data_IF_274646771152
#
_entry.id   IF_274646771152
#
_cell.length_a   1.000
_cell.length_b   1.000
_cell.length_c   1.000
_cell.angle_alpha   90.00
_cell.angle_beta   90.00
_cell.angle_gamma   90.00
#
_symmetry.space_group_name_H-M   'P 1'
#
loop_
_entity.id
_entity.type
_entity.pdbx_description
1 polymer ?
#
# COMPACT_ATOMS: atom_id res chain seq x y z
N UNK A 1 -14.71 5.27 -0.51
CA UNK A 1 -13.58 5.88 0.40
C UNK A 1 -12.52 5.03 0.26
N UNK A 2 -11.20 5.63 -0.13
CA UNK A 2 -10.22 4.85 -0.20
C UNK A 2 -9.42 5.36 1.42
N UNK A 3 -9.36 3.74 1.74
CA UNK A 3 -9.09 3.91 3.26
C UNK A 3 -7.44 4.40 3.78
N UNK A 4 -7.47 4.90 5.07
CA UNK A 4 -5.66 5.65 4.93
C UNK A 4 -4.52 4.68 4.28
N UNK A 5 -4.09 5.63 3.28
CA UNK A 5 -2.76 5.00 2.70
C UNK A 5 -1.61 5.29 3.33
N UNK A 6 -1.06 4.24 3.79
CA UNK A 6 0.31 4.48 5.02
C UNK A 6 1.02 3.81 3.65
N UNK A 7 2.65 4.53 3.33
CA UNK A 7 3.61 3.93 2.68
C UNK A 7 5.00 4.04 3.14
N UNK A 8 5.38 2.74 4.03
CA UNK A 8 6.68 2.76 4.44
C UNK A 8 8.05 2.23 3.61
N UNK A 9 8.89 2.75 3.74
CA UNK A 9 10.19 2.45 3.06
C UNK A 9 11.19 1.62 4.31
N UNK A 10 11.23 0.27 3.50
CA UNK A 10 12.27 -0.63 4.45
C UNK A 10 11.86 -0.65 5.86
N UNK A 11 10.70 -1.40 6.02
CA UNK A 11 10.25 -1.48 7.04
C UNK A 11 11.32 -3.20 7.02
N UNK A 12 11.50 -3.23 8.85
CA UNK A 12 11.99 -4.70 8.80
C UNK A 12 10.91 -5.39 9.38
N UNK A 13 10.87 -7.13 9.07
CA UNK A 13 10.12 -8.00 9.26
C UNK A 13 9.32 -7.92 10.56
N UNK A 14 9.84 -6.94 11.98
CA UNK A 14 9.26 -7.03 12.91
C UNK A 14 8.16 -6.16 12.78
N UNK A 15 8.57 -4.83 11.89
CA UNK A 15 7.43 -3.68 12.01
C UNK A 15 6.16 -4.12 11.42
N UNK A 16 6.23 -4.91 10.20
CA UNK A 16 5.25 -5.16 9.13
C UNK A 16 4.60 -6.04 10.39
N UNK A 17 4.47 -7.16 11.33
CA UNK A 17 3.97 -7.69 12.37
C UNK A 17 3.20 -6.78 13.25
N UNK A 18 4.08 -5.75 13.64
CA UNK A 18 2.90 -4.61 14.80
C UNK A 18 2.03 -3.97 14.10
N UNK A 19 1.83 -4.10 12.50
CA UNK A 19 0.87 -3.78 11.57
C UNK A 19 -0.41 -4.38 11.95
N UNK A 20 0.29 -5.99 11.94
CA UNK A 20 -1.11 -6.91 11.41
C UNK A 20 -1.63 -7.07 13.65
N UNK A 21 -0.83 -6.47 14.59
CA UNK A 21 -1.31 -6.68 15.82
C UNK A 21 -2.21 -5.75 16.16
N UNK A 22 -2.29 -4.47 15.42
CA UNK A 22 -2.76 -3.02 14.98
C UNK A 22 -4.59 -3.63 14.93
N UNK A 23 -4.52 -4.46 14.33
CA UNK A 23 -5.40 -4.76 13.18
C UNK A 23 -5.83 -6.65 14.00
N UNK A 24 -5.58 -6.87 14.89
CA UNK A 24 -6.26 -7.69 15.64
C UNK A 24 -7.67 -8.61 16.24
N UNK A 25 -8.27 -9.28 15.38
CA UNK A 25 -9.78 -9.71 15.43
C UNK A 25 -10.34 -9.13 14.22
N UNK A 26 -9.24 -8.73 13.22
CA UNK A 26 -10.02 -7.81 12.26
C UNK A 26 -10.03 -8.99 10.82
N UNK A 27 -10.30 -8.61 9.90
CA UNK A 27 -10.37 -9.40 8.87
C UNK A 27 -9.87 -8.43 7.85
N UNK A 28 -8.43 -9.35 6.64
CA UNK A 28 -7.98 -8.55 5.98
C UNK A 28 -7.09 -8.96 5.08
N UNK A 29 -6.59 -8.54 4.16
CA UNK A 29 -5.71 -9.27 3.05
C UNK A 29 -4.59 -8.93 2.81
N UNK A 30 -3.25 -9.47 2.94
CA UNK A 30 -2.08 -9.29 2.20
C UNK A 30 -1.55 -9.72 1.37
N UNK A 31 -1.30 -8.40 0.07
CA UNK A 31 -0.81 -9.02 -1.39
C UNK A 31 0.08 -8.98 -1.05
N UNK A 32 0.98 -10.06 -1.70
CA UNK A 32 2.22 -10.70 -1.99
C UNK A 32 2.39 -10.34 -3.78
N UNK A 33 4.54 -10.24 -4.51
CA UNK A 33 4.48 -10.33 -5.88
C UNK A 33 4.55 -11.92 -6.23
N UNK A 34 4.65 -12.54 -5.24
CA UNK A 34 5.14 -13.97 -5.50
C UNK A 34 4.42 -14.91 -4.78
N UNK A 35 4.51 -16.24 -5.86
CA UNK A 35 3.78 -17.39 -4.69
C UNK A 35 4.48 -18.06 -3.97
N UNK A 36 5.83 -17.80 -3.65
CA UNK A 36 6.88 -18.11 -2.34
C UNK A 36 6.55 -17.09 -1.15
N UNK A 37 6.89 -15.76 -1.90
CA UNK A 37 6.42 -14.42 -0.87
C UNK A 37 5.27 -14.85 -0.24
N UNK A 38 4.11 -15.21 -0.60
CA UNK A 38 2.62 -15.48 0.04
C UNK A 38 2.99 -16.91 0.45
N UNK A 39 3.39 -18.13 0.71
CA UNK A 39 3.62 -19.04 1.29
C UNK A 39 4.81 -18.25 2.73
N UNK A 40 5.65 -18.05 2.65
CA UNK A 40 6.90 -17.20 3.66
C UNK A 40 5.92 -16.55 4.11
N UNK A 41 4.77 -15.64 4.41
CA UNK A 41 4.46 -14.67 4.70
C UNK A 41 3.20 -15.31 5.19
N UNK A 42 2.42 -16.33 5.55
CA UNK A 42 1.30 -17.08 5.72
C UNK A 42 2.15 -18.07 6.84
N UNK A 43 2.99 -18.95 6.30
CA UNK A 43 3.54 -19.87 7.39
C UNK A 43 4.08 -18.62 8.70
N UNK A 44 4.94 -17.89 8.45
CA UNK A 44 5.38 -16.73 9.04
C UNK A 44 4.46 -16.21 10.03
N UNK A 45 2.90 -16.07 9.64
CA UNK A 45 1.99 -15.04 10.40
C UNK A 45 1.53 -16.06 11.65
N UNK A 46 0.99 -17.86 10.85
CA UNK A 46 0.34 -18.45 11.31
C UNK A 46 1.54 -19.20 13.21
N UNK A 47 2.85 -19.12 12.60
CA UNK A 47 4.18 -18.98 13.68
C UNK A 47 4.09 -17.98 14.78
N UNK A 48 3.48 -16.85 14.58
CA UNK A 48 3.28 -15.61 15.11
C UNK A 48 1.56 -15.47 16.23
N UNK A 49 0.81 -16.87 15.80
CA UNK A 49 -0.18 -16.91 16.72
C UNK A 49 -1.48 -16.70 15.49
N UNK A 50 -1.39 -15.86 14.47
CA UNK A 50 -1.96 -15.20 13.76
C UNK A 50 -3.13 -16.39 13.07
N UNK A 51 -4.82 -16.21 12.35
CA UNK A 51 -5.17 -17.56 12.03
C UNK A 51 -5.18 -16.70 10.23
N UNK A 52 -4.11 -17.32 9.63
CA UNK A 52 -3.90 -16.95 8.21
C UNK A 52 -4.44 -17.99 7.43
N UNK A 53 -4.78 -17.81 6.39
CA UNK A 53 -4.97 -18.69 5.29
C UNK A 53 -4.36 -18.00 3.89
N UNK A 54 -4.00 -18.56 2.88
CA UNK A 54 -3.20 -18.33 1.14
C UNK A 54 -3.82 -18.31 0.44
N UNK A 55 -3.34 -18.07 -1.01
CA UNK A 55 -4.36 -18.00 -2.57
C UNK A 55 -3.59 -17.94 -3.32
N UNK A 56 -2.97 -18.42 -4.17
CA UNK A 56 -2.17 -18.23 -5.42
C UNK A 56 -2.36 -19.48 -6.54
N UNK A 57 -2.52 -19.21 -7.38
CA UNK A 57 -2.91 -20.13 -8.74
C UNK A 57 -2.00 -21.59 -8.50
N UNK A 58 -0.68 -21.60 -7.68
CA UNK A 58 0.16 -22.79 -7.45
C UNK A 58 -0.61 -23.47 -7.01
N UNK A 59 -1.86 -23.50 -5.97
CA UNK A 59 -2.39 -24.19 -5.13
C UNK A 59 -3.72 -24.81 -5.92
N UNK A 60 -4.30 -26.48 -5.46
CA UNK A 60 -4.82 -27.51 -6.30
C UNK A 60 -6.22 -26.42 -6.16
N UNK A 61 -7.28 -26.30 -7.36
CA UNK A 61 -8.65 -25.98 -7.02
C UNK A 61 -9.59 -26.43 -5.85
N UNK A 62 -9.39 -27.35 -4.99
CA UNK A 62 -9.71 -27.99 -4.09
C UNK A 62 -9.36 -26.94 -2.69
N UNK A 63 -7.82 -26.83 -2.45
CA UNK A 63 -7.09 -25.88 -1.64
C UNK A 63 -7.59 -24.39 -1.97
N UNK A 64 -7.85 -24.18 -2.93
CA UNK A 64 -7.86 -22.57 -3.10
C UNK A 64 -9.63 -22.15 -2.66
N UNK A 65 -10.60 -23.26 -3.11
CA UNK A 65 -12.16 -23.13 -2.95
C UNK A 65 -11.90 -23.18 -1.18
N UNK A 66 -11.35 -24.19 -0.38
CA UNK A 66 -11.54 -24.23 0.73
C UNK A 66 -10.85 -22.86 1.84
N UNK A 67 -9.55 -22.30 1.05
CA UNK A 67 -8.59 -21.17 1.72
C UNK A 67 -9.87 -20.35 1.60
N UNK A 68 -10.56 -20.18 0.65
CA UNK A 68 -11.44 -18.79 0.31
C UNK A 68 -12.69 -18.80 0.98
N UNK A 69 -13.17 -19.86 1.31
CA UNK A 69 -14.45 -20.47 2.11
C UNK A 69 -13.99 -20.31 3.36
N UNK A 70 -12.77 -20.68 3.85
CA UNK A 70 -12.00 -20.32 5.33
C UNK A 70 -12.11 -18.43 5.48
N UNK A 71 -11.53 -17.83 4.51
CA UNK A 71 -11.50 -16.19 4.70
C UNK A 71 -13.30 -16.10 4.70
N UNK A 72 -13.48 -15.92 4.20
CA UNK A 72 -15.38 -16.07 3.54
C UNK A 72 -16.14 -15.98 5.14
N UNK A 73 -16.50 -17.33 5.38
CA UNK A 73 -16.61 -17.96 6.92
C UNK A 73 -16.21 -17.11 7.65
N UNK A 74 -15.32 -16.26 8.16
CA UNK A 74 -14.07 -15.63 9.22
C UNK A 74 -13.59 -16.53 9.79
N UNK A 75 -13.55 -17.78 9.32
CA UNK A 75 -12.78 -19.10 9.81
C UNK A 75 -11.08 -18.68 9.79
N UNK A 76 -11.37 -18.19 9.09
CA UNK A 76 -9.73 -17.43 8.93
C UNK A 76 -9.19 -16.09 8.36
N UNK A 77 -9.44 -15.38 9.25
CA UNK A 77 -9.62 -13.34 9.21
C UNK A 77 -8.34 -13.42 8.20
N UNK A 78 -7.17 -13.71 8.26
CA UNK A 78 -6.01 -13.34 7.48
C UNK A 78 -6.06 -14.09 6.47
N UNK A 79 -6.14 -13.44 5.07
CA UNK A 79 -5.83 -14.12 3.39
C UNK A 79 -4.66 -13.37 3.00
N UNK A 80 -3.50 -14.34 2.57
CA UNK A 80 -2.40 -13.77 2.30
C UNK A 80 -2.21 -14.46 0.45
N UNK A 81 -2.07 -13.62 -0.14
CA UNK A 81 -2.17 -14.18 -1.57
C UNK A 81 -1.83 -13.11 -2.35
N UNK A 82 -1.57 -13.28 -3.84
CA UNK A 82 -1.20 -12.76 -5.07
C UNK A 82 -2.36 -12.26 -5.66
N UNK A 83 -1.79 -11.63 -6.59
CA UNK A 83 -3.23 -10.84 -7.51
C UNK A 83 -4.32 -11.82 -8.06
N UNK A 84 -3.89 -12.92 -8.36
CA UNK A 84 -4.99 -13.74 -8.45
C UNK A 84 -6.30 -14.40 -7.32
N UNK A 85 -6.29 -13.51 -6.45
CA UNK A 85 -7.38 -13.48 -5.27
C UNK A 85 -7.78 -12.30 -5.52
N UNK A 86 -9.00 -12.15 -6.12
CA UNK A 86 -9.52 -10.57 -6.12
C UNK A 86 -11.02 -10.76 -7.34
N UNK A 87 -10.93 -11.70 -8.00
CA UNK A 87 -12.24 -12.18 -9.27
C UNK A 87 -13.07 -12.63 -8.34
N UNK A 88 -14.37 -11.82 -8.40
CA UNK A 88 -15.35 -12.48 -7.54
C UNK A 88 -15.56 -12.50 -5.91
N UNK A 89 -14.45 -11.58 -5.55
CA UNK A 89 -14.79 -11.96 -3.92
C UNK A 89 -15.39 -10.66 -3.37
N UNK A 90 -16.43 -10.95 -3.07
CA UNK A 90 -17.27 -9.28 -2.22
C UNK A 90 -17.27 -9.66 -0.77
N UNK A 91 -16.52 -9.48 -0.03
CA UNK A 91 -16.26 -9.88 1.59
C UNK A 91 -16.25 -8.57 1.78
N UNK A 92 -17.98 -8.07 2.32
CA UNK A 92 -17.65 -6.55 3.18
C UNK A 92 -16.95 -5.58 3.96
N UNK A 93 -16.62 -6.95 4.72
CA UNK A 93 -15.92 -7.21 5.60
C UNK A 93 -14.47 -6.80 6.14
N UNK A 94 -13.59 -6.49 5.52
CA UNK A 94 -12.54 -6.19 4.70
C UNK A 94 -12.13 -4.97 5.94
N UNK A 95 -11.26 -5.36 6.66
CA UNK A 95 -10.78 -4.04 7.49
C UNK A 95 -9.12 -3.50 7.02
N UNK A 96 -8.53 -4.22 6.46
CA UNK A 96 -7.23 -3.71 5.89
C UNK A 96 -6.67 -4.68 4.54
N UNK A 97 -6.02 -3.70 4.52
CA UNK A 97 -5.55 -4.73 2.51
C UNK A 97 -4.01 -4.23 3.28
N UNK A 98 -2.89 -4.64 3.04
CA UNK A 98 -1.65 -5.01 3.23
C UNK A 98 -1.16 -5.50 1.71
N UNK A 99 0.46 -4.00 0.90
CA UNK A 99 0.71 -4.66 -0.42
C UNK A 99 2.03 -4.94 0.53
N UNK A 100 2.41 -6.50 0.65
CA UNK A 100 3.59 -6.65 0.87
C UNK A 100 4.99 -6.45 0.18
N UNK A 101 4.50 -6.21 -0.90
CA UNK A 101 5.44 -5.70 -1.97
C UNK A 101 4.47 -4.93 -2.70
N UNK A 102 5.17 -3.94 -3.79
CA UNK A 102 4.69 -2.84 -4.63
C UNK A 102 4.15 -3.18 -5.47
N UNK A 103 2.88 -2.75 -6.37
CA UNK A 103 2.32 -3.35 -7.40
C UNK A 103 2.98 -2.91 -8.48
N UNK A 104 2.86 -3.04 -9.78
CA UNK A 104 2.96 -3.06 -10.91
C UNK A 104 2.49 -1.51 -11.68
N UNK A 105 1.26 -1.84 -11.12
CA UNK A 105 0.67 -0.39 -11.62
C UNK A 105 -0.28 -0.03 -10.47
N UNK A 106 -1.16 1.30 -10.94
CA UNK A 106 -1.75 1.93 -9.68
C UNK A 106 -3.06 1.40 -10.08
N UNK A 107 -3.36 0.44 -11.24
CA UNK A 107 -4.77 0.25 -11.67
C UNK A 107 -5.41 -1.07 -10.66
N UNK A 108 -4.14 -1.51 -10.72
CA UNK A 108 -4.21 -3.39 -9.61
C UNK A 108 -3.71 -2.75 -8.26
N UNK A 109 -3.15 -1.94 -7.90
CA UNK A 109 -2.90 -1.10 -6.45
C UNK A 109 -4.81 -0.84 -6.13
N UNK A 110 -5.36 0.10 -6.74
CA UNK A 110 -6.56 0.76 -6.85
C UNK A 110 -7.81 -0.32 -6.41
N UNK A 111 -7.93 -1.07 -7.58
CA UNK A 111 -8.25 -2.61 -7.47
C UNK A 111 -8.16 -3.52 -6.32
N UNK A 112 -7.40 -3.44 -5.66
CA UNK A 112 -6.80 -4.58 -4.43
C UNK A 112 -6.88 -3.80 -3.27
N UNK A 113 -6.75 -2.41 -3.08
CA UNK A 113 -6.80 -1.64 -1.70
C UNK A 113 -8.56 -1.46 -1.82
N UNK A 114 -9.28 -1.67 -3.26
CA UNK A 114 -10.71 -0.67 -2.88
C UNK A 114 -11.41 -2.00 -2.69
N UNK A 115 -10.93 -3.14 -1.97
CA UNK A 115 -11.91 -4.10 -0.94
C UNK A 115 -11.75 -4.25 0.32
N UNK A 116 -11.09 -3.32 0.50
CA UNK A 116 -10.99 -2.44 2.17
C UNK A 116 -12.33 -1.63 2.53
N UNK A 117 -12.92 -1.59 3.35
CA UNK A 117 -14.11 -0.81 4.01
C UNK A 117 -15.47 -0.54 3.48
N UNK A 118 -15.70 -1.68 2.12
CA UNK A 118 -16.99 -1.99 1.76
C UNK A 118 -18.40 -2.21 2.58
N UNK A 119 -18.56 -2.21 3.71
CA UNK A 119 -19.39 -1.87 4.52
C UNK A 119 -19.58 -0.51 5.20
N UNK A 120 -18.73 0.09 4.73
CA UNK A 120 -18.57 2.18 5.08
C UNK A 120 -17.56 1.89 5.92
N UNK A 121 -17.08 1.33 7.36
CA UNK A 121 -16.42 1.15 8.01
C UNK A 121 -15.22 1.39 7.73
N UNK A 122 -14.08 2.46 8.75
CA UNK A 122 -12.38 3.01 8.53
C UNK A 122 -11.87 1.42 8.46
N UNK A 123 -11.28 1.46 7.35
CA UNK A 123 -10.33 0.65 6.87
C UNK A 123 -8.69 1.16 6.71
N UNK A 124 -8.15 0.45 6.67
CA UNK A 124 -6.31 1.07 6.45
C UNK A 124 -6.11 0.08 5.14
N UNK A 125 -5.47 1.09 4.15
CA UNK A 125 -4.78 0.62 2.71
C UNK A 125 -3.31 0.49 3.27
N UNK A 126 -2.28 -0.10 3.39
CA UNK A 126 -0.94 -0.10 4.06
C UNK A 126 -0.16 -0.57 2.70
N UNK A 127 0.21 0.58 1.46
CA UNK A 127 1.70 -0.01 1.13
C UNK A 127 3.21 -0.20 1.53
N UNK A 128 3.83 -1.41 1.56
CA UNK A 128 5.41 -1.65 1.73
C UNK A 128 5.76 -1.11 0.45
N UNK A 129 6.85 -0.42 0.76
CA UNK A 129 7.60 0.17 -0.73
C UNK A 129 9.06 -0.46 -0.36
N UNK A 130 9.71 -0.82 -1.66
CA UNK A 130 11.29 -1.14 -1.48
C UNK A 130 11.88 -0.68 -2.61
N UNK A 131 12.88 -0.21 -2.88
CA UNK A 131 13.94 -0.11 -4.44
C UNK A 131 14.19 -1.23 -5.26
N UNK A 132 13.79 -2.63 -4.23
CA UNK A 132 14.12 -4.04 -4.65
C UNK A 132 12.84 -4.34 -5.58
N UNK A 133 11.81 -3.54 -5.10
CA UNK A 133 10.31 -4.15 -5.88
C UNK A 133 10.49 -3.28 -7.14
N UNK A 134 10.93 -2.39 -7.49
CA UNK A 134 10.89 -1.69 -8.72
C UNK A 134 11.74 -2.43 -9.59
N UNK A 135 12.88 -3.09 -9.17
CA UNK A 135 14.12 -3.70 -10.26
C UNK A 135 13.42 -4.98 -10.31
N UNK A 136 12.68 -6.15 -8.98
CA UNK A 136 11.42 -7.41 -9.60
C UNK A 136 10.73 -6.66 -10.28
N UNK A 137 9.89 -5.52 -10.53
CA UNK A 137 8.89 -5.43 -11.31
C UNK A 137 9.24 -5.26 -12.87
N UNK A 138 10.53 -4.52 -12.87
CA UNK A 138 10.57 -3.95 -14.41
C UNK A 138 11.63 -5.36 -14.76
N UNK A 139 12.04 -6.49 -14.24
CA UNK A 139 12.57 -7.61 -13.90
C UNK A 139 11.02 -8.71 -14.90
N UNK A 140 10.12 -8.89 -14.40
CA UNK A 140 9.14 -9.41 -14.66
C UNK A 140 8.40 -8.66 -15.96
N UNK A 141 8.34 -7.33 -16.39
CA UNK A 141 8.00 -6.98 -17.63
C UNK A 141 8.76 -7.16 -18.61
N UNK A 142 10.39 -6.95 -18.26
CA UNK A 142 10.97 -7.76 -19.12
C UNK A 142 10.90 -9.46 -19.70
N UNK A 143 10.59 -10.15 -19.03
CA UNK A 143 10.11 -11.36 -19.15
C UNK A 143 9.30 -11.95 -19.59
N UNK A 144 8.12 -10.98 -19.16
CA UNK A 144 6.81 -10.79 -19.60
C UNK A 144 6.83 -10.96 -21.24
N UNK A 145 7.37 -10.04 -21.94
CA UNK A 145 7.59 -9.39 -23.09
C UNK A 145 8.26 -10.45 -24.24
N UNK A 146 9.08 -11.96 -23.73
CA UNK A 146 9.51 -12.70 -24.06
C UNK A 146 8.65 -13.82 -24.26
N UNK A 147 7.95 -13.73 -23.42
CA UNK A 147 6.45 -14.66 -23.48
C UNK A 147 5.03 -14.32 -23.79
N UNK A 148 5.42 -13.31 -24.80
CA UNK A 148 4.13 -12.82 -25.11
C UNK A 148 3.76 -13.65 -26.85
N UNK A 149 2.85 -13.82 -26.59
CA UNK A 149 2.43 -14.90 -28.02
C UNK A 149 1.12 -13.56 -28.75
N UNK A 150 2.31 -12.80 -29.46
CA UNK A 150 2.25 -11.44 -30.44
C UNK A 150 3.60 -11.65 -31.28
N UNK A 151 2.83 -11.84 -32.50
CA UNK A 151 3.75 -11.79 -33.37
C UNK A 151 5.01 -10.96 -33.84
N UNK A 152 4.17 -9.61 -33.77
CA UNK A 152 4.80 -8.60 -34.20
C UNK A 152 6.15 -7.75 -33.18
N UNK A 153 6.97 -7.53 -33.18
CA UNK A 153 7.87 -6.99 -32.56
C UNK A 153 7.93 -5.50 -31.89
N UNK A 154 7.06 -4.64 -32.68
CA UNK A 154 6.75 -3.19 -32.47
C UNK A 154 6.10 -3.11 -31.41
N UNK A 155 4.54 -3.74 -31.63
CA UNK A 155 3.52 -4.47 -30.50
C UNK A 155 4.24 -4.96 -29.03
N UNK A 156 5.28 -5.91 -29.25
CA UNK A 156 5.75 -6.21 -27.73
C UNK A 156 6.71 -5.20 -27.25
N UNK A 157 7.38 -4.15 -27.86
CA UNK A 157 8.03 -2.68 -26.92
C UNK A 157 7.17 -2.42 -26.85
N UNK A 158 5.84 -1.73 -27.43
CA UNK A 158 5.24 -0.91 -27.32
C UNK A 158 4.15 -1.00 -26.49
N UNK A 159 3.96 -2.73 -25.69
CA UNK A 159 3.63 -3.08 -24.80
C UNK A 159 4.27 -3.22 -23.36
N UNK A 160 5.84 -3.34 -23.70
CA UNK A 160 6.83 -2.77 -22.34
C UNK A 160 7.01 -1.59 -22.24
N UNK A 161 7.06 -0.64 -23.15
CA UNK A 161 6.94 0.80 -23.04
C UNK A 161 5.73 0.93 -21.70
N UNK A 162 4.70 0.71 -21.99
CA UNK A 162 3.07 1.04 -21.66
C UNK A 162 3.51 0.50 -20.05
N UNK A 163 3.97 -0.58 -19.90
CA UNK A 163 4.29 -1.69 -18.61
C UNK A 163 5.26 -0.78 -17.23
N UNK A 164 6.72 -0.36 -18.48
CA UNK A 164 7.38 0.72 -17.63
C UNK A 164 6.86 1.99 -17.16
N UNK A 165 5.96 2.34 -18.02
CA UNK A 165 5.62 4.26 -17.81
C UNK A 165 4.86 4.17 -16.61
N UNK A 166 3.54 2.58 -16.71
CA UNK A 166 2.94 2.96 -15.37
C UNK A 166 3.35 1.85 -14.08
N UNK A 167 4.23 1.42 -14.26
CA UNK A 167 5.47 0.91 -12.88
C UNK A 167 6.17 2.64 -12.42
N UNK A 168 6.54 3.18 -13.40
CA UNK A 168 7.22 4.46 -12.80
C UNK A 168 5.98 5.51 -11.96
N UNK A 169 5.00 5.33 -12.96
CA UNK A 169 3.86 5.91 -12.03
C UNK A 169 3.56 5.14 -10.79
N UNK A 170 3.41 3.95 -10.22
CA UNK A 170 3.15 3.39 -9.54
C UNK A 170 4.31 4.34 -8.27
N UNK A 171 5.39 3.55 -9.07
CA UNK A 171 6.96 4.10 -8.07
C UNK A 171 7.23 5.62 -7.61
N UNK A 172 6.40 6.18 -8.69
CA UNK A 172 6.49 7.74 -8.04
C UNK A 172 4.72 8.41 -7.33
N UNK A 173 3.85 6.98 -6.93
CA UNK A 173 3.06 6.98 -6.24
C UNK A 173 3.48 6.86 -4.74
N UNK A 174 4.24 5.52 -4.24
CA UNK A 174 5.13 4.88 -3.56
C UNK A 174 5.92 6.08 -3.08
N UNK A 175 6.34 7.06 -3.49
CA UNK A 175 7.64 7.82 -3.02
C UNK A 175 7.41 8.90 -3.31
N UNK A 176 5.78 9.54 -3.31
CA UNK A 176 5.34 10.85 -2.91
C UNK A 176 5.61 11.29 -1.83
N UNK A 177 5.67 12.78 -1.60
CA UNK A 177 5.65 13.44 -0.45
C UNK A 177 4.04 14.57 -0.41
N UNK A 178 3.27 14.32 -1.46
CA UNK A 178 1.90 14.73 -1.84
C UNK A 178 0.76 14.05 -1.34
N UNK A 179 -0.19 14.80 -1.10
CA UNK A 179 -1.71 13.46 -0.86
C UNK A 179 -1.57 12.69 -1.56
N UNK A 180 -2.00 11.49 -0.76
CA UNK A 180 -1.90 10.17 -2.34
C UNK A 180 -2.96 9.46 -2.27
N UNK A 181 -4.32 10.12 -1.89
CA UNK A 181 -5.85 10.35 -2.38
C UNK A 181 -6.19 11.07 -3.99
N UNK A 182 -4.93 12.75 -3.57
CA UNK A 182 -5.23 13.77 -4.83
C UNK A 182 -4.12 13.15 -5.82
N UNK A 183 -3.66 12.25 -5.39
CA UNK A 183 -2.58 11.61 -6.65
C UNK A 183 -3.37 10.70 -7.34
N UNK A 184 -4.52 9.93 -6.86
CA UNK A 184 -4.74 8.84 -7.23
C UNK A 184 -5.76 9.16 -7.86
N UNK A 185 -6.90 10.00 -7.68
CA UNK A 185 -7.68 10.75 -8.43
C UNK A 185 -7.25 11.18 -9.34
N UNK A 186 -5.91 12.10 -9.41
CA UNK A 186 -5.94 12.54 -10.64
C UNK A 186 -4.99 11.56 -11.52
N UNK A 187 -4.84 10.71 -11.25
CA UNK A 187 -4.29 9.39 -12.15
C UNK A 187 -5.33 9.27 -12.97
N UNK A 188 -6.72 8.53 -12.32
CA UNK A 188 -7.67 8.16 -12.99
C UNK A 188 -8.38 9.17 -14.08
N UNK A 189 -8.07 10.81 -14.19
CA UNK A 189 -9.00 11.47 -14.47
C UNK A 189 -9.72 12.38 -13.98
N UNK A 190 -9.86 12.57 -12.64
CA UNK A 190 -11.21 12.68 -11.25
C UNK A 190 -10.34 14.36 -10.55
N UNK A 191 -11.21 14.97 -10.26
CA UNK A 191 -10.84 16.04 -9.42
C UNK A 191 -10.87 15.62 -8.09
N UNK A 192 -9.80 16.36 -7.18
CA UNK A 192 -9.64 15.71 -5.85
C UNK A 192 -8.89 16.99 -5.20
N UNK A 193 -9.31 17.44 -3.91
CA UNK A 193 -8.65 18.09 -2.90
C UNK A 193 -6.95 18.23 -3.23
N UNK A 194 -6.37 19.24 -3.00
CA UNK A 194 -4.70 19.12 -2.41
C UNK A 194 -4.74 18.48 -1.50
N UNK A 195 -5.47 18.28 -0.38
CA UNK A 195 -5.29 17.52 0.77
C UNK A 195 -6.24 16.75 1.38
N UNK A 196 -6.39 15.43 1.81
CA UNK A 196 -7.13 14.73 2.25
C UNK A 196 -7.09 14.60 3.70
N UNK A 197 -6.13 15.08 4.39
CA UNK A 197 -6.24 14.95 5.98
C UNK A 197 -6.36 13.52 6.58
N UNK A 198 -6.38 12.45 5.66
CA UNK A 198 -6.53 11.12 6.11
C UNK A 198 -5.25 10.03 5.96
N UNK A 199 -4.52 10.80 4.71
CA UNK A 199 -3.36 9.79 3.99
C UNK A 199 -1.77 9.95 4.96
N UNK A 200 -0.73 9.28 5.15
CA UNK A 200 0.23 9.29 5.67
C UNK A 200 1.34 10.82 5.29
N UNK A 201 0.97 11.06 3.72
CA UNK A 201 1.31 12.09 3.30
C UNK A 201 0.70 13.38 4.20
N UNK A 202 -0.58 13.45 4.26
CA UNK A 202 -1.42 14.52 4.94
C UNK A 202 -0.95 14.78 6.11
N UNK A 203 -1.39 13.36 6.85
CA UNK A 203 -1.16 13.22 8.65
C UNK A 203 0.72 13.15 8.79
N UNK A 204 1.72 14.04 8.19
CA UNK A 204 3.01 13.46 8.02
C UNK A 204 3.76 15.29 8.25
N UNK A 205 3.95 15.47 9.21
CA UNK A 205 4.63 17.10 9.53
C UNK A 205 6.23 17.15 8.47
N UNK A 206 5.93 18.06 7.55
CA UNK A 206 7.17 18.22 6.22
C UNK A 206 7.65 19.83 6.78
N UNK A 207 8.89 19.83 6.54
CA UNK A 207 9.44 21.03 6.76
C UNK A 207 10.07 21.59 5.61
N UNK A 208 9.61 22.25 4.67
CA UNK A 208 10.30 22.35 3.34
C UNK A 208 12.01 23.29 3.43
N UNK A 209 12.76 22.42 2.59
CA UNK A 209 14.21 23.08 3.29
C UNK A 209 14.31 22.90 1.19
N UNK A 210 15.61 24.42 0.89
CA UNK A 210 15.83 24.84 -0.06
C UNK A 210 17.03 23.38 -0.78
N UNK A 211 16.76 22.69 -1.54
CA UNK A 211 17.72 22.03 -2.70
C UNK A 211 18.08 21.75 -3.34
N UNK A 212 18.18 23.52 -4.10
CA UNK A 212 18.87 23.69 -5.27
C UNK A 212 19.62 23.99 -5.82
N UNK A 213 20.89 23.94 -4.56
CA UNK A 213 22.63 23.21 -4.35
C UNK A 213 22.37 22.18 -5.60
N UNK A 214 21.46 21.10 -4.50
CA UNK A 214 21.71 19.47 -4.57
C UNK A 214 21.21 18.97 -6.09
N UNK A 215 20.37 19.92 -6.68
CA UNK A 215 19.74 19.92 -7.82
C UNK A 215 20.62 20.33 -8.26
N UNK A 216 21.54 21.41 -8.64
CA UNK A 216 22.01 21.94 -9.42
C UNK A 216 23.42 20.78 -9.22
N UNK A 217 24.01 20.35 -8.65
CA UNK A 217 24.81 19.38 -8.33
C UNK A 217 24.41 17.57 -9.13
N UNK A 218 23.20 17.60 -8.97
CA UNK A 218 23.02 16.34 -9.90
C UNK A 218 22.64 16.59 -10.98
N UNK A 219 22.21 18.00 -11.63
CA UNK A 219 22.09 18.23 -13.20
C UNK A 219 23.41 18.22 -13.86
N UNK A 220 24.56 19.02 -12.80
CA UNK A 220 26.13 19.29 -13.97
C UNK A 220 26.76 18.10 -13.38
N UNK A 221 26.07 16.65 -12.96
CA UNK A 221 26.49 15.17 -12.57
C UNK A 221 26.36 14.51 -13.99
N UNK A 222 25.15 14.68 -14.63
CA UNK A 222 24.39 14.24 -15.50
C UNK A 222 25.18 15.13 -16.70
N UNK A 223 25.04 16.22 -17.15
CA UNK A 223 25.30 17.36 -18.40
C UNK A 223 27.42 16.56 -18.25
N UNK A 224 27.97 16.25 -17.29
CA UNK A 224 29.35 15.64 -17.36
C UNK A 224 29.63 14.54 -17.66
N UNK A 225 28.86 14.01 -17.29
CA UNK A 225 28.79 12.27 -17.70
C UNK A 225 28.58 12.00 -18.91
N UNK A 226 27.22 12.59 -19.65
CA UNK A 226 26.85 12.61 -20.91
C UNK A 226 27.89 13.24 -21.77
N UNK A 227 28.46 14.78 -21.97
CA UNK A 227 29.81 14.89 -22.61
C UNK A 227 31.16 13.93 -22.34
N UNK A 228 31.48 13.13 -20.93
CA UNK A 228 32.27 12.20 -21.66
C UNK A 228 31.65 11.13 -21.98
N UNK A 229 30.80 10.55 -22.04
CA UNK A 229 29.94 9.44 -23.36
C UNK A 229 29.70 8.49 -21.97
N UNK A 230 29.64 9.19 -21.08
CA UNK A 230 28.62 8.07 -19.98
C UNK A 230 27.12 8.28 -19.72
N UNK A 231 26.46 6.98 -19.77
CA UNK A 231 25.34 7.07 -19.84
C UNK A 231 24.93 6.77 -17.92
N UNK A 232 24.56 7.65 -17.41
CA UNK A 232 24.41 7.13 -16.03
C UNK A 232 23.02 7.04 -14.99
N UNK A 233 22.72 5.53 -14.98
CA UNK A 233 21.23 5.65 -14.14
C UNK A 233 20.78 6.34 -13.13
N UNK A 234 19.72 6.36 -12.24
CA UNK A 234 19.86 7.16 -10.83
C UNK A 234 20.55 6.61 -10.18
N UNK A 235 20.83 5.29 -9.48
CA UNK A 235 21.49 5.29 -8.61
C UNK A 235 22.81 5.35 -8.90
N UNK A 236 23.58 4.89 -10.25
CA UNK A 236 24.85 5.36 -10.63
C UNK A 236 25.10 6.95 -10.08
N UNK A 237 24.35 7.51 -10.64
CA UNK A 237 24.66 9.25 -10.24
C UNK A 237 24.63 9.42 -8.79
N UNK A 238 23.43 9.07 -8.22
CA UNK A 238 24.19 9.14 -6.50
C UNK A 238 25.07 8.39 -5.61
N UNK A 239 25.65 7.56 -6.61
CA UNK A 239 26.85 6.82 -5.69
C UNK A 239 28.19 7.95 -6.86
N UNK A 240 27.89 8.46 -7.75
CA UNK A 240 28.69 9.38 -7.77
C UNK A 240 28.88 10.23 -7.47
N UNK A 241 28.07 11.22 -7.03
CA UNK A 241 27.95 12.20 -6.28
C UNK A 241 28.16 12.30 -4.56
N UNK A 242 27.99 11.15 -4.22
CA UNK A 242 28.31 10.64 -2.67
C UNK A 242 29.74 9.97 -2.72
N UNK A 243 30.54 9.90 -3.78
CA UNK A 243 31.46 9.53 -3.98
C UNK A 243 31.89 8.01 -3.58
N UNK A 244 30.62 7.22 -3.61
CA UNK A 244 31.03 5.84 -3.61
C UNK A 244 32.26 4.83 -4.27
N UNK A 245 33.07 3.70 -3.19
CA UNK A 245 33.94 3.14 -3.75
C UNK A 245 33.80 1.76 -4.58
N UNK A 246 32.47 1.57 -5.03
CA UNK A 246 32.11 0.83 -5.63
C UNK A 246 32.74 0.25 -6.72
N UNK A 247 33.36 -0.96 -6.91
CA UNK A 247 34.41 -1.62 -7.75
C UNK A 247 33.57 -1.46 -9.30
N UNK A 248 32.36 -1.14 -9.80
CA UNK A 248 31.84 -1.33 -10.95
C UNK A 248 31.78 0.56 -11.02
N UNK A 249 31.75 0.95 -10.36
CA UNK A 249 31.92 2.57 -11.10
C UNK A 249 33.58 3.22 -11.17
N UNK A 250 34.64 2.79 -10.38
CA UNK A 250 36.09 2.63 -10.57
C UNK A 250 36.31 2.26 -12.05
N UNK A 251 35.77 0.41 -12.07
CA UNK A 251 35.98 0.07 -13.26
C UNK A 251 35.71 0.93 -14.71
N UNK A 252 34.59 1.75 -14.68
CA UNK A 252 34.12 3.09 -15.91
C UNK A 252 34.75 4.18 -15.72
N UNK A 253 35.88 4.45 -14.63
CA UNK A 253 36.67 6.22 -14.30
C UNK A 253 35.49 6.85 -13.89
N UNK A 254 34.63 6.22 -13.35
CA UNK A 254 33.38 7.58 -12.60
C UNK A 254 34.05 8.47 -11.56
N UNK A 255 34.77 7.57 -11.23
CA UNK A 255 35.94 8.70 -9.88
C UNK A 255 36.36 9.68 -10.27
N UNK A 256 36.07 9.87 -11.78
CA UNK A 256 37.61 10.77 -12.79
C UNK A 256 36.30 12.37 -12.79
N UNK A 257 35.52 11.90 -12.82
CA UNK A 257 34.08 13.10 -13.13
C UNK A 257 34.57 14.18 -12.22
N UNK A 258 34.90 15.34 -12.47
CA UNK A 258 34.59 16.34 -11.07
C UNK A 258 33.51 16.50 -10.63
N UNK A 259 32.55 15.72 -10.59
CA UNK A 259 31.43 15.72 -9.65
C UNK A 259 31.33 14.55 -8.64
N UNK A 260 32.30 13.71 -8.57
CA UNK A 260 32.45 12.62 -7.88
C UNK A 260 32.99 13.25 -5.74
N UNK A 261 32.07 12.98 -5.85
CA UNK A 261 32.26 13.06 -4.35
C UNK A 261 31.83 14.48 -3.45
N UNK A 262 31.19 15.57 -4.56
CA UNK A 262 30.89 16.55 -4.10
C UNK A 262 29.16 16.93 -3.23
N UNK A 263 28.75 15.88 -3.33
CA UNK A 263 27.38 15.72 -1.91
C UNK A 263 27.94 15.03 -1.00
N UNK A 264 28.25 15.55 -0.05
CA UNK A 264 28.60 15.23 1.34
C UNK A 264 27.67 14.86 2.40
N UNK A 265 26.91 15.57 2.46
CA UNK A 265 25.96 15.67 3.38
C UNK A 265 24.80 14.53 3.36
N UNK A 266 24.41 14.13 2.25
CA UNK A 266 23.62 13.33 1.66
C UNK A 266 23.39 12.02 1.72
N UNK A 267 22.65 11.10 2.28
CA UNK A 267 22.77 9.55 1.91
C UNK A 267 22.45 9.17 0.56
N UNK A 268 23.13 8.04 -0.29
CA UNK A 268 22.87 7.60 -1.48
C UNK A 268 20.88 7.88 -1.58
N UNK A 269 20.52 7.07 -0.52
CA UNK A 269 19.11 7.13 -0.77
C UNK A 269 18.11 8.49 -0.88
N UNK A 270 18.88 9.47 0.28
CA UNK A 270 18.38 10.89 -0.29
C UNK A 270 18.72 11.70 -1.52
N UNK A 271 19.51 11.56 -1.94
CA UNK A 271 19.78 11.36 -3.65
C UNK A 271 19.09 11.25 -4.70
N UNK A 272 18.93 10.04 -4.38
CA UNK A 272 18.01 8.88 -5.35
C UNK A 272 16.43 9.45 -5.00
N UNK A 273 15.91 10.16 -4.15
CA UNK A 273 14.98 10.68 -3.80
C UNK A 273 14.65 11.94 -4.35
N UNK A 274 16.21 12.67 -4.27
CA UNK A 274 16.08 14.19 -5.16
C UNK A 274 15.83 14.05 -6.31
N UNK A 275 16.67 13.02 -7.16
CA UNK A 275 16.69 12.98 -8.61
C UNK A 275 14.80 12.40 -8.80
N UNK A 276 14.59 11.30 -7.77
CA UNK A 276 13.03 11.48 -8.50
C UNK A 276 12.03 12.14 -8.28
N UNK A 277 12.23 13.10 -7.05
CA UNK A 277 12.01 14.39 -7.36
C UNK A 277 11.39 15.88 -8.62
N UNK A 278 13.23 15.82 -9.14
CA UNK A 278 13.42 16.49 -10.19
C UNK A 278 12.87 15.38 -11.76
N UNK A 279 12.11 14.48 -11.63
CA UNK A 279 12.09 13.49 -13.01
C UNK A 279 10.50 13.51 -12.79
N UNK A 280 10.10 13.90 -11.46
CA UNK A 280 8.59 14.07 -10.82
C UNK A 280 8.04 15.19 -12.05
N UNK A 281 8.96 16.50 -11.09
CA UNK A 281 8.80 17.66 -11.51
C UNK A 281 9.31 18.35 -12.92
N UNK A 282 9.30 17.25 -13.64
CA UNK A 282 9.78 17.08 -15.43
C UNK A 282 11.30 17.78 -15.61
N UNK A 283 11.95 17.90 -14.26
CA UNK A 283 13.34 18.77 -14.14
C UNK A 283 14.01 17.91 -14.92
N UNK A 284 14.17 16.45 -14.60
CA UNK A 284 15.11 15.57 -15.46
C UNK A 284 13.95 14.54 -15.89
N UNK A 285 14.67 13.50 -17.18
CA UNK A 285 14.22 12.73 -18.34
C UNK A 285 14.56 11.37 -17.75
N UNK A 286 13.73 10.05 -18.18
CA UNK A 286 14.46 9.08 -18.22
C UNK A 286 14.57 8.64 -19.55
N UNK A 287 15.98 8.29 -20.24
CA UNK A 287 15.64 7.66 -21.67
C UNK A 287 16.23 5.97 -21.53
N UNK A 288 15.78 5.29 -22.40
CA UNK A 288 16.24 3.90 -22.50
C UNK A 288 17.52 4.06 -22.99
N UNK A 289 18.44 2.91 -22.39
CA UNK A 289 20.31 2.80 -22.52
C UNK A 289 20.59 1.79 -22.37
N UNK A 290 20.43 0.72 -23.44
CA UNK A 290 21.05 -0.47 -23.50
C UNK A 290 19.68 -1.05 -22.25
N UNK A 291 19.87 -1.89 -21.30
CA UNK A 291 18.92 -2.82 -20.54
C UNK A 291 18.88 -2.17 -19.32
N UNK A 292 18.67 -0.44 -19.42
CA UNK A 292 18.67 0.51 -18.16
C UNK A 292 18.24 1.59 -18.73
N UNK A 293 17.75 2.47 -17.86
CA UNK A 293 17.73 3.95 -18.23
C UNK A 293 18.24 5.00 -17.58
N UNK A 294 18.80 5.81 -18.71
CA UNK A 294 19.47 6.52 -18.52
C UNK A 294 18.84 8.28 -17.75
N UNK A 295 19.37 8.61 -16.79
CA UNK A 295 19.28 10.43 -16.91
C UNK A 295 19.53 11.12 -17.96
N UNK A 296 18.70 11.72 -18.62
CA UNK A 296 18.61 12.69 -19.40
C UNK A 296 18.57 14.35 -19.18
N UNK A 297 18.68 15.34 -19.43
CA UNK A 297 18.48 16.46 -19.12
C UNK A 297 17.06 17.11 -20.23
N UNK A 298 16.94 18.25 -19.36
CA UNK A 298 15.27 18.92 -20.03
C UNK A 298 15.42 20.33 -20.15
N UNK A 299 14.69 21.04 -20.82
CA UNK A 299 14.54 22.53 -20.53
C UNK A 299 14.28 22.82 -18.47
N UNK A 300 13.91 21.72 -18.18
CA UNK A 300 13.99 22.33 -16.65
C UNK A 300 15.24 22.09 -15.96
N UNK A 301 15.89 22.06 -16.16
CA UNK A 301 17.32 21.64 -15.95
C UNK A 301 18.10 22.69 -16.10
N UNK A 302 17.89 23.55 -17.41
CA UNK A 302 18.33 24.83 -17.79
C UNK A 302 17.87 25.60 -16.80
N UNK A 303 17.11 26.07 -16.73
CA UNK A 303 16.24 26.39 -16.22
C UNK A 303 16.80 26.43 -14.29
N UNK A 304 16.88 25.14 -14.05
CA UNK A 304 17.66 25.60 -12.28
C UNK A 304 18.80 25.99 -12.40
N UNK A 305 19.55 25.27 -13.68
CA UNK A 305 21.08 25.89 -12.79
C UNK A 305 21.63 27.38 -13.24
N UNK A 306 20.31 28.42 -14.39
CA UNK A 306 20.39 29.66 -14.41
C UNK A 306 19.53 30.07 -13.46
N UNK A 307 19.39 29.86 -12.79
CA UNK A 307 18.63 30.44 -11.15
C UNK A 307 17.25 31.26 -11.59
N UNK A 308 16.93 30.27 -12.14
CA UNK A 308 15.37 30.89 -12.63
C UNK A 308 14.30 29.95 -12.07
N UNK A 309 14.42 28.69 -11.65
CA UNK A 309 14.09 27.93 -10.84
C UNK A 309 14.28 27.41 -9.93
N UNK A 310 13.86 28.00 -8.03
CA UNK A 310 14.02 27.24 -7.20
C UNK A 310 13.63 25.51 -7.21
N UNK A 311 14.25 24.59 -6.34
CA UNK A 311 13.68 23.42 -6.15
C UNK A 311 14.09 23.13 -4.38
N UNK A 312 12.56 23.24 -4.04
CA UNK A 312 11.82 22.84 -2.45
C UNK A 312 11.62 21.71 -2.68
N UNK A 313 12.07 20.96 -1.60
CA UNK A 313 12.02 19.63 -0.92
C UNK A 313 11.05 19.38 0.30
N UNK A 314 10.51 19.00 0.43
CA UNK A 314 9.68 18.16 1.83
C UNK A 314 10.07 17.01 2.08
N UNK A 315 11.09 17.56 3.36
CA UNK A 315 11.39 16.77 4.59
C UNK A 315 10.54 16.05 5.79
N UNK A 316 10.39 15.02 5.66
CA UNK A 316 9.59 14.76 6.98
C UNK A 316 9.94 15.40 7.90
N UNK A 317 9.60 15.81 8.75
CA UNK A 317 10.07 15.98 10.67
C UNK A 317 10.26 14.97 11.31
N UNK A 318 11.19 14.42 11.16
CA UNK A 318 11.17 12.90 12.23
C UNK A 318 11.34 13.22 14.00
N UNK A 319 9.85 13.16 14.14
CA UNK A 319 9.97 13.32 15.64
C UNK A 319 10.29 11.55 16.08
N UNK A 320 11.36 11.60 16.71
CA UNK A 320 11.64 10.33 17.64
C UNK A 320 10.35 9.69 17.66
N UNK A 321 10.30 8.38 17.33
CA UNK A 321 9.08 7.32 17.36
C UNK A 321 7.75 8.14 18.01
N UNK A 322 6.88 9.13 17.30
CA UNK A 322 5.64 9.13 17.14
C UNK A 322 5.68 7.26 17.43
N UNK A 323 5.23 7.12 18.49
CA UNK A 323 3.90 5.49 18.58
C UNK A 323 3.27 5.95 17.61
N UNK A 324 2.93 5.15 16.53
CA UNK A 324 2.00 4.98 15.80
C UNK A 324 0.59 4.65 16.78
N UNK A 325 -0.10 5.69 16.05
CA UNK A 325 -1.49 5.73 17.17
C UNK A 325 -1.90 4.79 17.45
N UNK A 326 -2.13 4.37 18.92
CA UNK A 326 -2.19 3.25 19.68
C UNK A 326 -3.67 3.01 19.08
N UNK A 327 -3.19 1.64 18.72
CA UNK A 327 -4.47 0.82 17.49
C UNK A 327 -5.96 1.54 17.70
N UNK A 328 -6.71 2.04 17.40
CA UNK A 328 -7.63 2.19 17.39
C UNK A 328 -8.68 1.34 18.18
N UNK A 329 -8.22 0.65 19.90
CA UNK A 329 -10.00 0.70 20.45
C UNK A 329 -10.96 1.77 20.15
N UNK A 330 -11.53 1.54 18.99
CA UNK A 330 -13.07 1.95 17.99
C UNK A 330 -12.65 3.11 19.28
N UNK A 331 -12.74 4.64 19.39
CA UNK A 331 -12.84 5.85 20.25
C UNK A 331 -14.24 5.90 20.41
N UNK A 332 -15.20 4.96 19.81
CA UNK A 332 -16.37 5.68 19.88
C UNK A 332 -16.94 4.19 20.32
N UNK A 333 -16.53 2.96 21.08
CA UNK A 333 -16.95 2.05 21.92
C UNK A 333 -16.07 2.05 22.86
N UNK A 334 -16.81 1.96 24.12
CA UNK A 334 -16.65 1.44 25.46
C UNK A 334 -15.69 0.11 25.60
N UNK A 335 -15.35 -0.16 26.60
CA UNK A 335 -14.71 -1.56 26.69
C UNK A 335 -15.94 -2.75 26.54
N UNK A 336 -16.86 -2.26 27.75
CA UNK A 336 -18.49 -3.39 27.48
C UNK A 336 -18.71 -3.10 26.29
N UNK A 337 -18.82 -1.99 25.35
CA UNK A 337 -19.25 -2.74 24.30
C UNK A 337 -18.53 -3.18 23.34
N UNK A 338 -17.02 -3.45 23.31
CA UNK A 338 -16.29 -3.85 22.70
C UNK A 338 -16.52 -5.63 23.08
N UNK A 339 -17.39 -5.78 24.20
CA UNK A 339 -16.99 -6.66 24.56
C UNK A 339 -18.74 -7.60 24.12
N UNK A 340 -19.62 -6.90 24.15
CA UNK A 340 -20.77 -6.78 23.49
C UNK A 340 -20.59 -7.21 21.98
N UNK A 341 -20.17 -6.42 21.56
CA UNK A 341 -19.62 -6.82 19.85
C UNK A 341 -19.07 -7.98 19.79
N UNK A 342 -18.38 -8.76 20.51
CA UNK A 342 -17.25 -9.87 20.08
C UNK A 342 -18.45 -11.00 20.28
N UNK A 343 -19.33 -10.91 21.64
CA UNK A 343 -20.81 -11.49 21.51
C UNK A 343 -21.67 -11.87 20.35
N UNK A 344 -21.80 -10.27 19.50
CA UNK A 344 -22.60 -10.56 18.77
C UNK A 344 -22.05 -11.25 17.60
N UNK A 345 -20.49 -11.33 17.10
CA UNK A 345 -19.73 -11.43 16.33
C UNK A 345 -20.09 -13.33 16.09
N UNK A 346 -20.00 -14.03 17.89
CA UNK A 346 -20.10 -14.81 17.99
C UNK A 346 -21.76 -15.63 17.18
N UNK A 347 -22.50 -14.76 18.23
CA UNK A 347 -24.09 -15.27 17.83
C UNK A 347 -24.01 -15.02 16.03
N UNK A 348 -23.86 -13.78 15.39
CA UNK A 348 -23.70 -13.97 13.86
C UNK A 348 -23.11 -14.81 13.30
N UNK A 349 -21.96 -15.58 14.14
CA UNK A 349 -20.68 -16.75 13.12
C UNK A 349 -21.48 -18.22 13.33
N UNK A 350 -22.30 -18.31 14.50
CA UNK A 350 -22.80 -19.37 14.90
C UNK A 350 -24.51 -19.86 13.87
N UNK A 351 -24.63 -18.77 13.58
CA UNK A 351 -26.35 -18.57 12.88
C UNK A 351 -25.84 -18.79 11.02
N UNK A 352 -25.01 -18.01 11.30
CA UNK A 352 -24.36 -17.74 9.55
C UNK A 352 -24.05 -19.40 9.27
N UNK A 353 -23.67 -20.32 10.30
CA UNK A 353 -22.79 -21.94 10.02
C UNK A 353 -24.16 -22.69 9.71
N UNK A 354 -25.20 -22.38 10.61
CA UNK A 354 -26.04 -23.22 10.74
C UNK A 354 -27.02 -23.20 9.19
N UNK A 355 -27.11 -21.81 8.82
CA UNK A 355 -27.89 -21.26 7.59
C UNK A 355 -26.81 -21.61 6.12
N UNK A 356 -25.44 -22.15 6.57
CA UNK A 356 -24.60 -22.34 5.35
C UNK A 356 -24.08 -20.74 4.54
N UNK A 357 -24.09 -19.71 4.95
CA UNK A 357 -23.86 -18.36 4.36
C UNK A 357 -23.56 -17.50 4.57
N UNK A 358 -22.74 -16.91 4.26
CA UNK A 358 -21.26 -16.07 4.84
C UNK A 358 -21.93 -14.78 6.34
N UNK A 359 -21.32 -14.44 7.58
CA UNK A 359 -21.69 -14.03 8.54
C UNK A 359 -21.80 -12.71 8.54
N UNK A 360 -21.32 -11.64 7.60
CA UNK A 360 -21.90 -10.26 7.06
C UNK A 360 -22.93 -10.41 5.89
N UNK A 361 -23.61 -11.53 5.56
CA UNK A 361 -24.86 -11.38 4.47
C UNK A 361 -26.27 -11.65 6.22
N UNK A 362 -25.68 -11.46 7.07
CA UNK A 362 -26.58 -11.07 8.12
C UNK A 362 -26.85 -9.87 8.38
N UNK A 363 -25.72 -9.44 9.24
CA UNK A 363 -25.21 -8.39 9.60
C UNK A 363 -23.99 -8.00 9.68
N UNK A 364 -23.60 -6.30 8.96
CA UNK A 364 -21.88 -6.23 8.91
C UNK A 364 -21.53 -5.57 10.24
N UNK A 365 -20.61 -5.48 10.37
CA UNK A 365 -19.76 -5.01 11.41
C UNK A 365 -20.20 -4.07 11.84
N UNK A 366 -20.54 -2.85 10.80
CA UNK A 366 -21.11 -1.66 10.86
C UNK A 366 -22.39 -1.68 11.61
N UNK A 367 -23.17 -2.86 11.40
CA UNK A 367 -24.60 -2.73 12.15
C UNK A 367 -24.51 -3.57 13.43
N UNK A 368 -23.27 -4.25 13.46
CA UNK A 368 -23.13 -4.75 14.74
C UNK A 368 -22.54 -4.19 15.88
N UNK A 369 -21.74 -2.96 16.04
CA UNK A 369 -21.01 -1.89 16.74
C UNK A 369 -22.51 -0.85 16.81
N UNK A 370 -23.59 -0.50 15.78
CA UNK A 370 -24.76 0.29 15.99
C UNK A 370 -25.44 -0.20 16.63
N UNK A 371 -25.55 -1.52 16.81
CA UNK A 371 -26.18 -2.48 18.13
C UNK A 371 -25.71 -2.10 19.20
N UNK A 372 -24.71 -2.16 19.15
CA UNK A 372 -23.24 -2.23 20.39
C UNK A 372 -23.83 -0.45 21.19
N UNK A 373 -23.96 0.24 20.46
CA UNK A 373 -24.20 2.14 20.83
C UNK A 373 -25.58 2.53 21.10
N UNK A 374 -26.54 1.79 20.22
CA UNK A 374 -27.79 2.04 20.45
C UNK A 374 -28.81 0.82 21.52
N UNK A 375 -28.17 0.21 21.70
CA UNK A 375 -28.63 -1.33 22.50
C UNK A 375 -30.17 -1.46 22.27
N UNK A 376 -30.64 -1.56 21.46
CA UNK A 376 -31.85 -1.94 21.20
C UNK A 376 -32.70 -2.42 21.71
N UNK A 377 -33.94 -2.02 22.71
CA UNK A 377 -34.38 -3.10 23.52
C UNK A 377 -35.83 -3.40 22.94
N UNK A 378 -36.72 -3.36 21.92
CA UNK A 378 -37.88 -4.19 21.22
C UNK A 378 -37.21 -4.10 19.70
N UNK A 379 -38.14 -4.94 18.67
CA UNK A 379 -37.81 -5.07 17.77
C UNK A 379 -37.96 -3.45 16.42
N UNK A 380 -38.87 -2.63 17.20
CA UNK A 380 -38.98 -1.26 16.61
C UNK A 380 -37.85 -0.67 16.85
N UNK A 381 -36.79 -0.47 18.21
CA UNK A 381 -35.84 -0.23 17.90
C UNK A 381 -34.83 -1.00 17.10
N UNK A 382 -34.66 -1.97 17.24
CA UNK A 382 -34.28 -2.74 16.21
C UNK A 382 -33.91 -2.56 14.44
N UNK A 383 -35.36 -2.04 14.24
CA UNK A 383 -35.54 -1.25 13.10
C UNK A 383 -34.34 -0.12 12.87
N UNK A 384 -34.33 0.76 14.70
CA UNK A 384 -33.77 1.95 14.19
C UNK A 384 -32.39 1.72 13.45
N UNK A 385 -31.76 0.61 13.61
CA UNK A 385 -30.24 0.43 13.65
C UNK A 385 -29.90 0.55 12.36
N UNK A 386 -28.80 0.62 11.91
CA UNK A 386 -27.82 1.15 10.31
C UNK A 386 -27.83 -0.10 9.67
N UNK A 387 -28.53 -0.76 9.07
CA UNK A 387 -28.24 -2.05 8.19
C UNK A 387 -28.98 -2.67 8.30
N UNK A 388 -30.04 -2.68 9.68
CA UNK A 388 -31.33 -3.57 9.68
C UNK A 388 -32.73 -3.07 8.64
N UNK A 389 -32.47 -4.09 7.58
CA UNK A 389 -33.80 -3.32 7.18
C UNK A 389 -35.20 -4.39 7.54
N UNK A 390 -36.50 -4.44 7.04
CA UNK A 390 -37.62 -5.22 7.67
C UNK A 390 -37.13 -6.94 7.74
N UNK A 391 -36.76 -7.47 6.57
CA UNK A 391 -36.87 -8.59 6.50
C UNK A 391 -35.68 -9.23 7.84
N UNK A 392 -34.73 -8.65 7.32
CA UNK A 392 -33.37 -8.84 8.37
C UNK A 392 -33.83 -8.75 9.84
N UNK A 393 -34.47 -7.96 10.26
CA UNK A 393 -35.21 -7.85 11.53
C UNK A 393 -36.47 -8.49 11.65
N UNK A 394 -36.97 -9.38 10.99
CA UNK A 394 -37.74 -10.37 11.31
C UNK A 394 -37.09 -11.59 11.72
N UNK A 395 -36.11 -12.14 10.49
CA UNK A 395 -35.62 -13.10 10.65
C UNK A 395 -34.49 -13.43 11.45
N UNK A 396 -33.87 -12.56 12.13
CA UNK A 396 -32.85 -12.53 13.02
C UNK A 396 -32.55 -11.61 14.31
N UNK A 397 -33.80 -10.55 14.23
CA UNK A 397 -33.76 -9.43 15.34
C UNK A 397 -33.67 -9.96 16.74
N UNK A 398 -34.94 -10.90 16.62
CA UNK A 398 -35.10 -11.37 18.18
C UNK A 398 -34.14 -12.24 19.04
N UNK A 399 -33.10 -13.05 18.28
CA UNK A 399 -31.56 -13.54 18.51
C UNK A 399 -30.54 -12.36 19.10
N UNK A 400 -30.47 -11.42 18.17
CA UNK A 400 -29.50 -10.18 18.91
C UNK A 400 -30.05 -9.52 19.86
N UNK A 401 -31.59 -8.96 20.04
CA UNK A 401 -32.27 -8.58 20.77
C UNK A 401 -32.12 -9.31 22.53
N UNK A 402 -31.70 -11.26 22.45
CA UNK A 402 -32.00 -12.13 23.76
C UNK A 402 -30.63 -11.48 24.12
N UNK A 403 -29.57 -11.32 23.38
CA UNK A 403 -28.10 -11.59 23.40
C UNK A 403 -27.50 -9.93 23.98
N UNK A 404 -28.40 -8.69 23.49
CA UNK A 404 -28.20 -7.77 23.83
C UNK A 404 -28.68 -8.04 25.24
N UNK A 405 -29.88 -7.91 25.88
CA UNK A 405 -30.30 -7.57 27.01
C UNK A 405 -29.69 -8.60 28.35
N UNK A 406 -29.33 -9.79 27.82
CA UNK A 406 -28.41 -10.75 28.49
C UNK A 406 -27.14 -10.46 29.11
N UNK A 407 -26.59 -9.07 27.86
CA UNK A 407 -24.88 -9.02 28.21
C UNK A 407 -25.04 -8.51 29.27
N UNK A 408 -24.16 -8.72 30.29
CA UNK A 408 -23.87 -7.94 31.42
C UNK A 408 -22.26 -7.94 31.29
N UNK A 409 -21.59 -6.70 31.52
CA UNK A 409 -20.24 -6.33 31.09
C UNK A 409 -19.42 -7.19 32.40
N UNK A 410 -18.39 -7.96 32.14
CA UNK A 410 -17.34 -8.91 33.24
C UNK A 410 -17.27 -7.63 33.60
N UNK A 411 -17.42 -7.52 35.35
CA UNK A 411 -16.46 -6.15 36.19
C UNK A 411 -15.06 -6.85 36.12
N UNK A 412 -14.46 -5.40 35.50
CA UNK A 412 -12.49 -6.07 36.20
C UNK A 412 -12.87 -5.66 37.29
N UNK A 413 -12.23 -6.21 38.45
CA UNK A 413 -11.81 -6.56 39.55
C UNK A 413 -10.20 -5.88 39.59
#
# INVERSE_FOLDING_TARGET
EIAQCLVGSEMCIRDRFHLLKENDGKSGIVYCSTRKAVEEVCASLCDTGFDATRYHAGLSDVERAQNQDDFLYDRKPIMVATNAFGMGIDKSNVSFVIHYNMPMDLESYYQEAGRAGRDGEPAQCILLYSGRDVRTNEFLLKRSRETMDVDDEETRQFLLNQGMERLKQMTFYATSTSCLRHRMLRYFGDHAPESCGNCSCCLTNYREEDATMAAKKIISCVYRAQKGGYHLSRTMTADVLIGSKKESLLRMRLDRLSTYGIIEKLTQKEVVGLIDELLQQKNLALRPFQEYQELALTAGSVEIIRDQKKVMRRVPIVREKLAAPVGTKDPTLSAADNELFQKLRQVRSAQAKHEGIPPYFIFSDATLRDMCRKKPRSMGDMRQVSGVGVIKAQKYGKMFLEEIHNFQPEVSV
#
